data_IF_387420208088
#
_entry.id   IF_387420208088
#
_cell.length_a   1.000
_cell.length_b   1.000
_cell.length_c   1.000
_cell.angle_alpha   90.00
_cell.angle_beta   90.00
_cell.angle_gamma   90.00
#
_symmetry.space_group_name_H-M   'P 1'
#
loop_
_entity.id
_entity.type
_entity.pdbx_description
1 polymer ?
#
# COMPACT_ATOMS: atom_id res chain seq x y z
N UNK A 1 -18.83 21.18 -8.06
CA UNK A 1 -17.59 22.30 -8.55
C UNK A 1 -16.78 20.72 -8.27
N UNK A 2 -15.87 20.30 -9.05
CA UNK A 2 -14.89 19.24 -9.27
C UNK A 2 -13.72 20.10 -9.23
N UNK A 3 -13.11 19.85 -7.51
CA UNK A 3 -11.47 19.91 -7.01
C UNK A 3 -11.23 19.02 -7.59
N UNK A 4 -9.80 18.64 -7.79
CA UNK A 4 -9.00 16.89 -7.42
C UNK A 4 -9.38 16.08 -8.18
N UNK A 5 -9.00 15.97 -9.63
CA UNK A 5 -8.59 14.51 -10.28
C UNK A 5 -7.72 14.77 -10.97
N UNK A 6 -6.86 14.70 -10.44
CA UNK A 6 -5.13 14.56 -10.67
C UNK A 6 -4.91 13.82 -10.33
N UNK A 7 -3.51 13.07 -10.92
CA UNK A 7 -2.26 12.42 -10.31
C UNK A 7 -1.34 12.92 -9.40
N UNK A 8 -1.95 12.32 -7.64
CA UNK A 8 -1.08 13.09 -6.67
C UNK A 8 0.15 12.45 -6.50
N UNK A 9 0.89 12.79 -6.21
CA UNK A 9 2.54 12.10 -5.81
C UNK A 9 2.89 12.24 -4.23
N UNK A 10 3.66 11.26 -3.87
CA UNK A 10 4.36 11.35 -2.66
C UNK A 10 5.09 10.66 -2.77
N UNK A 11 6.54 11.09 -1.90
CA UNK A 11 7.55 10.27 -1.27
C UNK A 11 7.24 9.05 -0.64
N UNK A 12 8.22 8.05 -1.55
CA UNK A 12 8.51 6.44 -0.91
C UNK A 12 9.71 6.50 -0.20
N UNK A 13 9.72 5.90 0.37
CA UNK A 13 11.25 5.22 1.26
C UNK A 13 10.95 3.56 1.55
N UNK A 14 12.17 3.72 0.35
CA UNK A 14 12.87 2.22 0.92
C UNK A 14 13.19 1.75 2.30
N UNK A 15 12.75 1.21 3.87
CA UNK A 15 13.61 1.32 4.95
C UNK A 15 13.39 0.26 5.57
N UNK A 16 14.74 -0.71 5.92
CA UNK A 16 14.71 -1.88 6.72
C UNK A 16 13.69 -2.99 6.11
N UNK A 17 13.53 -2.98 5.02
CA UNK A 17 12.79 -3.53 3.82
C UNK A 17 11.09 -3.42 3.81
N UNK A 18 11.16 -2.25 4.22
CA UNK A 18 9.82 -1.57 4.36
C UNK A 18 9.59 -0.72 2.99
N UNK A 19 8.49 -0.36 2.31
CA UNK A 19 8.10 0.60 2.00
C UNK A 19 7.28 1.54 2.30
N UNK A 20 7.67 2.79 3.05
CA UNK A 20 6.51 3.75 3.21
C UNK A 20 6.46 5.10 2.69
N UNK A 21 5.26 5.54 2.70
CA UNK A 21 4.82 6.40 1.92
C UNK A 21 4.36 7.97 2.67
N UNK A 22 5.04 8.79 2.55
CA UNK A 22 5.47 9.90 3.14
C UNK A 22 4.10 10.61 3.21
N UNK A 23 3.21 11.00 3.95
CA UNK A 23 1.63 11.90 3.53
C UNK A 23 1.43 12.69 4.94
N UNK A 24 1.29 13.88 4.85
CA UNK A 24 1.27 15.38 5.75
C UNK A 24 2.14 15.03 7.04
N UNK A 25 3.87 14.84 6.86
CA UNK A 25 4.59 14.94 7.85
C UNK A 25 5.10 13.55 8.29
N UNK A 26 3.98 12.15 8.19
CA UNK A 26 4.01 11.31 8.88
C UNK A 26 4.67 10.03 7.92
N UNK A 27 4.84 9.18 8.45
CA UNK A 27 5.40 7.84 7.40
C UNK A 27 4.70 6.61 7.88
N UNK A 28 3.96 6.04 6.40
CA UNK A 28 2.60 5.09 6.78
C UNK A 28 3.50 3.89 5.80
N UNK A 29 3.08 2.70 6.38
CA UNK A 29 3.27 1.47 5.73
C UNK A 29 2.42 1.14 4.77
N UNK A 30 3.18 0.84 3.50
CA UNK A 30 2.23 0.48 2.24
C UNK A 30 2.36 -0.87 1.92
N UNK A 31 1.04 -1.33 2.48
CA UNK A 31 0.45 -2.63 2.43
C UNK A 31 -0.37 -3.32 1.72
N UNK A 32 -0.20 -3.82 0.64
CA UNK A 32 -1.31 -4.34 -0.43
C UNK A 32 -1.78 -5.93 0.39
N UNK A 33 -1.22 -6.40 1.82
CA UNK A 33 -1.42 -7.61 2.21
C UNK A 33 -2.58 -7.29 2.83
N UNK A 34 -2.85 -6.17 3.67
CA UNK A 34 -3.48 -5.85 4.56
C UNK A 34 -4.93 -5.72 4.21
N UNK A 35 -5.59 -5.97 4.89
CA UNK A 35 -7.24 -5.41 4.22
C UNK A 35 -7.63 -4.23 4.73
N UNK A 36 -7.02 -4.26 5.56
CA UNK A 36 -7.97 -2.86 6.53
C UNK A 36 -6.60 -1.58 7.05
N UNK A 37 -7.06 -0.35 6.70
CA UNK A 37 -5.80 0.70 7.25
C UNK A 37 -6.34 0.66 8.78
N UNK A 38 -5.22 1.39 9.68
CA UNK A 38 -5.18 1.82 11.06
C UNK A 38 -4.08 2.73 11.13
N UNK A 39 -4.16 3.75 11.75
CA UNK A 39 -3.16 4.60 12.03
C UNK A 39 -3.58 5.69 13.07
N UNK A 40 -2.64 6.51 13.67
CA UNK A 40 -2.98 7.87 14.48
C UNK A 40 -3.58 8.39 14.58
N UNK A 41 -3.93 8.65 13.11
CA UNK A 41 -4.44 10.25 12.40
C UNK A 41 -5.05 9.43 11.07
N UNK A 42 -6.06 10.98 10.52
CA UNK A 42 -6.21 10.34 9.20
C UNK A 42 -5.87 10.74 8.07
N UNK A 43 -6.29 9.88 6.99
CA UNK A 43 -5.40 9.84 5.62
C UNK A 43 -5.66 10.64 4.62
N UNK A 44 -5.16 11.35 4.21
CA UNK A 44 -5.53 12.30 3.03
C UNK A 44 -4.65 12.00 1.67
N UNK A 45 -5.53 11.32 0.65
CA UNK A 45 -5.45 10.92 -0.23
C UNK A 45 -6.15 11.14 -1.63
N UNK A 46 -5.84 10.97 -2.84
CA UNK A 46 -6.78 12.17 -4.15
C UNK A 46 -7.41 13.51 -3.57
N UNK A 47 -7.20 14.44 -2.53
CA UNK A 47 -8.22 15.03 -1.99
C UNK A 47 -9.40 14.73 -1.13
N UNK A 48 -9.30 13.77 -0.81
CA UNK A 48 -10.25 13.15 0.12
C UNK A 48 -9.34 12.43 1.26
N UNK A 49 -10.28 13.04 2.52
CA UNK A 49 -9.82 12.59 3.96
C UNK A 49 -10.55 10.87 4.49
N UNK A 50 -9.60 10.33 4.73
CA UNK A 50 -10.31 9.07 5.62
C UNK A 50 -10.06 8.91 7.02
N UNK A 51 -11.03 8.67 7.43
CA UNK A 51 -10.65 8.22 9.29
C UNK A 51 -11.22 6.72 8.82
N UNK A 52 -9.81 6.37 10.26
CA UNK A 52 -9.40 5.23 10.31
C UNK A 52 -9.19 4.64 11.39
N UNK A 53 -9.60 3.33 11.58
CA UNK A 53 -9.16 2.86 13.73
C UNK A 53 -7.71 2.90 13.57
N UNK A 54 -7.96 3.16 15.03
CA UNK A 54 -6.47 3.43 15.41
C UNK A 54 -5.67 1.92 15.61
N UNK A 55 -6.27 1.16 15.69
CA UNK A 55 -5.55 -0.30 16.01
C UNK A 55 -6.57 -1.35 14.82
N UNK A 56 -5.77 -2.00 14.61
CA UNK A 56 -6.37 -3.35 13.59
C UNK A 56 -5.90 -5.01 14.29
N UNK A 57 -7.02 -5.57 14.91
CA UNK A 57 -7.11 -7.22 15.46
C UNK A 57 -6.27 -6.65 17.02
N UNK A 58 -6.24 -5.46 17.58
CA UNK A 58 -5.00 -5.48 18.69
C UNK A 58 -3.91 -4.75 18.41
N UNK A 59 -3.50 -4.68 17.30
CA UNK A 59 -1.83 -4.17 16.64
C UNK A 59 -2.37 -2.69 15.99
N UNK A 60 -1.37 -1.70 17.14
CA UNK A 60 -1.49 -0.05 16.62
C UNK A 60 -0.15 0.12 16.00
N UNK A 61 -0.12 1.39 16.11
CA UNK A 61 1.29 2.19 15.22
C UNK A 61 2.77 2.23 16.31
N UNK A 62 2.27 2.10 17.36
CA UNK A 62 3.47 1.68 18.54
C UNK A 62 4.05 0.23 17.92
N UNK A 63 3.15 -0.66 18.26
CA UNK A 63 3.67 -1.89 18.07
C UNK A 63 4.60 -2.47 16.95
N UNK A 64 3.28 -1.52 16.05
CA UNK A 64 3.69 -2.25 14.59
C UNK A 64 5.33 -1.44 14.10
N UNK A 65 5.55 -0.09 14.74
CA UNK A 65 7.13 0.58 14.70
C UNK A 65 7.84 -0.38 15.08
N UNK A 66 7.85 -0.99 16.48
CA UNK A 66 8.53 -1.92 16.80
C UNK A 66 8.46 -3.41 16.33
N UNK A 67 8.06 -3.63 15.16
CA UNK A 67 8.07 -5.07 14.46
C UNK A 67 8.87 -4.50 13.13
N UNK A 68 8.45 -3.77 12.37
CA UNK A 68 9.05 -2.62 11.38
C UNK A 68 10.75 -2.11 11.49
N UNK A 69 10.78 -1.70 13.13
CA UNK A 69 11.89 -1.07 13.57
C UNK A 69 12.35 0.20 13.04
N UNK A 70 11.20 0.70 12.35
CA UNK A 70 11.07 1.84 11.84
C UNK A 70 9.51 2.98 12.72
N UNK A 71 10.06 4.29 12.58
CA UNK A 71 8.61 4.75 13.13
C UNK A 71 7.67 4.81 12.41
N UNK A 72 6.67 4.58 12.60
CA UNK A 72 5.40 4.60 11.50
C UNK A 72 4.35 5.00 12.00
N UNK A 73 3.24 5.74 11.66
CA UNK A 73 1.84 6.52 12.14
C UNK A 73 0.50 5.43 11.63
N UNK A 74 0.98 4.58 11.13
CA UNK A 74 -0.15 2.80 10.53
C UNK A 74 0.17 2.43 9.46
N UNK A 75 -0.98 1.70 9.16
CA UNK A 75 -0.60 0.99 7.74
C UNK A 75 -1.78 1.66 6.65
N UNK A 76 -1.31 1.92 5.17
CA UNK A 76 -2.18 2.12 3.93
C UNK A 76 -2.31 0.70 3.50
N UNK A 77 -3.61 0.52 3.68
CA UNK A 77 -4.16 -1.16 3.63
C UNK A 77 -5.03 -1.22 2.12
N UNK A 78 -5.95 -2.18 1.65
CA UNK A 78 -6.51 -2.36 0.56
C UNK A 78 -7.80 -1.31 0.42
N UNK A 79 -8.38 -1.47 1.41
CA UNK A 79 -9.58 -0.42 2.08
C UNK A 79 -9.61 0.90 1.69
N UNK A 80 -8.30 1.48 1.50
CA UNK A 80 -7.93 2.73 0.90
C UNK A 80 -6.91 2.39 -0.64
N UNK A 81 -6.12 1.48 -0.56
CA UNK A 81 -5.59 1.37 -2.05
C UNK A 81 -6.13 1.26 -2.72
N UNK A 82 -7.43 0.31 -3.18
CA UNK A 82 -8.44 -0.07 -4.04
C UNK A 82 -9.06 0.92 -4.63
N UNK A 83 -9.14 2.12 -4.03
CA UNK A 83 -9.67 3.52 -4.44
C UNK A 83 -9.22 4.05 -5.63
N UNK A 84 -7.44 3.41 -5.66
CA UNK A 84 -6.04 4.50 -6.76
C UNK A 84 -5.72 3.54 -7.60
N UNK A 85 -5.74 3.99 -8.97
CA UNK A 85 -4.60 3.61 -9.58
C UNK A 85 -3.31 4.00 -9.21
N UNK A 86 -2.59 2.81 -8.98
CA UNK A 86 -1.07 3.14 -7.91
C UNK A 86 -0.16 2.68 -8.76
N UNK A 87 0.61 3.97 -9.27
CA UNK A 87 2.46 3.71 -9.61
C UNK A 87 3.67 3.59 -8.26
N UNK A 88 3.99 2.74 -8.05
CA UNK A 88 5.28 2.56 -6.95
C UNK A 88 6.34 2.52 -8.01
N UNK A 89 7.22 3.34 -8.03
CA UNK A 89 8.50 3.94 -8.44
C UNK A 89 10.03 3.31 -7.30
N UNK A 90 10.03 2.66 -6.74
CA UNK A 90 11.03 2.29 -5.67
C UNK A 90 12.00 2.84 -6.50
N UNK A 91 12.85 2.98 -7.32
CA UNK A 91 13.76 3.37 -7.83
C UNK A 91 14.09 5.30 -7.47
N UNK A 92 12.73 5.58 -7.70
CA UNK A 92 12.93 7.61 -7.82
C UNK A 92 12.55 7.44 -6.56
N UNK A 93 11.94 6.50 -5.66
CA UNK A 93 11.50 7.35 -4.17
C UNK A 93 10.24 8.03 -4.32
N UNK A 94 9.22 7.32 -4.98
CA UNK A 94 8.03 7.63 -5.40
C UNK A 94 6.63 7.06 -5.60
N UNK A 95 5.47 7.50 -5.20
CA UNK A 95 4.09 6.81 -5.44
C UNK A 95 3.05 7.39 -5.57
N UNK A 96 2.38 7.00 -6.87
CA UNK A 96 1.63 8.28 -7.62
C UNK A 96 0.34 7.30 -6.97
N UNK A 97 -0.78 8.37 -6.95
CA UNK A 97 -2.31 7.76 -6.85
C UNK A 97 -3.27 8.72 -7.38
N UNK A 98 -4.19 8.39 -8.66
CA UNK A 98 -4.90 8.62 -9.32
C UNK A 98 -6.43 8.02 -9.07
N UNK A 99 -7.47 8.92 -9.33
CA UNK A 99 -8.74 8.43 -9.67
C UNK A 99 -8.46 7.89 -10.97
N UNK A 100 -7.89 8.06 -12.00
CA UNK A 100 -7.82 7.07 -13.12
C UNK A 100 -6.45 6.05 -13.54
N UNK A 101 -6.77 5.43 -14.54
CA UNK A 101 -5.63 4.98 -15.09
C UNK A 101 -4.52 5.51 -15.45
N UNK A 102 -3.32 5.22 -14.99
CA UNK A 102 -1.43 5.59 -15.14
C UNK A 102 -1.36 4.54 -16.00
N UNK A 103 -1.45 5.49 -17.19
CA UNK A 103 -1.09 4.48 -18.64
C UNK A 103 0.65 3.64 -18.51
N UNK A 104 1.17 2.45 -18.27
CA UNK A 104 2.39 2.57 -18.22
C UNK A 104 2.78 1.47 -19.47
N UNK A 105 4.11 1.49 -19.91
CA UNK A 105 4.38 0.71 -20.73
C UNK A 105 5.22 -0.43 -19.98
N UNK A 106 5.51 -1.95 -20.63
CA UNK A 106 5.71 -3.04 -19.55
C UNK A 106 4.87 -4.03 -20.17
N UNK A 107 4.93 -5.31 -19.08
CA UNK A 107 4.41 -6.52 -19.20
C UNK A 107 3.22 -6.28 -17.70
N UNK A 108 1.99 -6.75 -18.35
CA UNK A 108 0.60 -6.76 -17.38
C UNK A 108 0.61 -8.08 -17.08
N UNK A 109 0.27 -8.18 -15.82
CA UNK A 109 0.33 -9.22 -15.07
C UNK A 109 -0.92 -9.30 -14.37
N UNK A 110 -1.56 -10.20 -14.85
CA UNK A 110 -3.47 -10.37 -14.64
C UNK A 110 -3.79 -10.64 -12.57
N UNK A 111 -4.27 -10.10 -12.18
CA UNK A 111 -4.42 -10.01 -10.93
C UNK A 111 -6.18 -10.02 -10.55
N UNK A 112 -6.17 -10.63 -9.52
CA UNK A 112 -7.98 -10.99 -8.96
C UNK A 112 -7.13 -10.58 -7.58
N UNK A 113 -8.84 -10.22 -6.57
CA UNK A 113 -8.61 -10.01 -5.66
C UNK A 113 -9.14 -11.10 -4.28
N UNK A 114 -8.59 -10.80 -3.45
CA UNK A 114 -9.67 -12.02 -2.49
C UNK A 114 -9.63 -11.14 -1.25
N UNK A 115 -10.71 -10.37 -0.86
CA UNK A 115 -11.15 -9.61 0.28
C UNK A 115 -10.14 -8.45 -0.05
N UNK A 116 -10.83 -7.84 -0.76
CA UNK A 116 -9.48 -6.43 -1.79
C UNK A 116 -8.23 -6.32 -1.46
N UNK A 117 -7.60 -8.07 -1.34
CA UNK A 117 -6.09 -8.17 -1.19
C UNK A 117 -5.73 -8.67 -2.69
N UNK A 118 -4.82 -8.36 -3.36
CA UNK A 118 -4.53 -8.14 -4.46
C UNK A 118 -3.56 -10.16 -4.74
N UNK A 119 -4.21 -10.72 -5.72
CA UNK A 119 -4.08 -11.91 -5.95
C UNK A 119 -3.15 -12.18 -7.44
N UNK A 120 -2.00 -12.61 -7.38
CA UNK A 120 -1.17 -13.33 -8.93
C UNK A 120 -0.83 -14.64 -8.67
N UNK A 121 -1.31 -15.13 -9.90
CA UNK A 121 -0.80 -16.28 -9.96
C UNK A 121 0.60 -16.43 -10.15
N UNK A 122 1.12 -17.48 -9.82
CA UNK A 122 2.76 -17.81 -9.81
C UNK A 122 3.06 -18.78 -10.07
N UNK A 123 4.01 -19.11 -10.61
CA UNK A 123 4.52 -21.07 -11.18
C UNK A 123 5.78 -21.10 -10.43
N UNK A 124 5.94 -21.82 -9.43
CA UNK A 124 6.60 -22.34 -8.27
C UNK A 124 6.57 -23.63 -8.43
N UNK A 125 8.07 -23.95 -8.66
CA UNK A 125 8.45 -25.71 -8.96
C UNK A 125 7.62 -26.15 -10.46
N UNK A 126 7.32 -25.34 -10.88
CA UNK A 126 6.54 -26.17 -12.44
C UNK A 126 5.18 -26.57 -12.02
N UNK A 127 4.71 -25.94 -10.65
CA UNK A 127 3.22 -25.75 -10.40
C UNK A 127 2.79 -24.63 -10.29
N UNK A 128 1.29 -23.98 -10.73
CA UNK A 128 0.60 -22.88 -10.59
C UNK A 128 0.23 -22.26 -9.59
N UNK A 129 0.65 -21.39 -8.16
CA UNK A 129 -0.05 -20.92 -7.30
C UNK A 129 -0.78 -19.31 -7.10
N UNK A 130 -1.59 -19.56 -6.71
CA UNK A 130 -2.22 -18.38 -6.15
C UNK A 130 -1.53 -17.55 -5.23
N UNK A 131 -1.23 -16.32 -4.69
CA UNK A 131 -0.08 -15.93 -4.04
C UNK A 131 -0.64 -14.30 -3.90
N UNK A 132 -0.93 -13.57 -2.51
CA UNK A 132 -1.27 -12.49 -2.25
C UNK A 132 0.37 -11.77 -2.78
N UNK A 133 0.44 -10.72 -3.48
CA UNK A 133 1.00 -9.68 -3.49
C UNK A 133 0.90 -8.67 -2.34
N UNK A 134 2.28 -8.58 -1.83
CA UNK A 134 2.30 -8.26 -0.65
C UNK A 134 3.10 -7.25 -0.22
N UNK A 135 2.89 -6.12 -0.40
CA UNK A 135 4.83 -5.00 -0.46
C UNK A 135 4.64 -4.68 1.36
N UNK A 136 3.69 -5.11 2.31
CA UNK A 136 4.31 -5.43 3.60
C UNK A 136 5.17 -6.35 4.10
N UNK A 137 5.17 -7.39 3.35
CA UNK A 137 6.00 -8.93 3.90
C UNK A 137 7.19 -8.66 2.89
N UNK A 138 8.30 -8.91 3.65
CA UNK A 138 9.97 -8.65 3.25
C UNK A 138 10.37 -10.35 2.79
N UNK A 139 9.54 -11.46 3.10
CA UNK A 139 9.49 -12.64 2.28
C UNK A 139 8.04 -13.07 1.54
N UNK A 140 8.56 -13.73 0.95
CA UNK A 140 7.74 -15.05 -0.25
C UNK A 140 7.80 -15.82 0.87
N UNK A 141 6.56 -16.40 1.32
CA UNK A 141 6.67 -18.26 1.21
C UNK A 141 5.15 -18.47 0.93
N UNK A 142 5.08 -20.01 0.82
CA UNK A 142 3.94 -21.08 0.10
C UNK A 142 3.51 -21.92 1.24
#
# INVERSE_FOLDING_TARGET
>A
MNEGKGIQQFSLRHQKGHLFIHIDGDDWLLDTGAPTSFGTNCVVIGGQTFSIPRSYLGLDAEELSGFVKCPTSGIIGADLLNGFDILIDIRQGLVLFSAEEISLKGETVEMTDFMGIPVIQANIGGSDRKMFFDTGAQISYL
#
